data_IF_260228912700
#
_entry.id   IF_260228912700
#
_cell.length_a   1.000
_cell.length_b   1.000
_cell.length_c   1.000
_cell.angle_alpha   90.00
_cell.angle_beta   90.00
_cell.angle_gamma   90.00
#
_symmetry.space_group_name_H-M   'P 1'
#
loop_
_entity.id
_entity.type
_entity.pdbx_description
1 polymer ?
#
# COMPACT_ATOMS: atom_id res chain seq x y z
N UNK A 1 -32.32 52.06 -10.33
CA UNK A 1 -31.45 51.04 -10.82
C UNK A 1 -31.19 50.22 -10.04
N UNK A 2 -30.75 49.00 -9.45
CA UNK A 2 -30.62 47.97 -8.80
C UNK A 2 -29.18 47.57 -9.70
N UNK A 3 -28.18 48.00 -8.81
CA UNK A 3 -27.01 47.43 -9.23
C UNK A 3 -27.31 45.75 -8.35
N UNK A 4 -27.24 44.98 -9.78
CA UNK A 4 -27.30 43.53 -9.03
C UNK A 4 -25.69 43.38 -9.19
N UNK A 5 -25.23 42.92 -7.39
CA UNK A 5 -23.79 42.59 -7.87
C UNK A 5 -23.83 41.08 -8.28
N UNK A 6 -23.02 41.01 -9.30
CA UNK A 6 -22.78 40.17 -9.88
C UNK A 6 -22.02 39.13 -9.65
N UNK A 7 -22.30 38.58 -8.89
CA UNK A 7 -21.19 37.19 -7.99
C UNK A 7 -20.27 36.93 -8.43
N UNK A 8 -19.46 36.52 -8.37
CA UNK A 8 -18.05 36.30 -9.38
C UNK A 8 -18.39 34.89 -9.42
N UNK A 9 -18.93 33.95 -8.83
CA UNK A 9 -19.34 32.65 -8.60
C UNK A 9 -20.06 32.63 -10.02
N UNK A 10 -21.82 33.74 -10.36
CA UNK A 10 -22.36 33.59 -11.19
C UNK A 10 -22.06 33.70 -12.94
N UNK A 11 -20.92 34.62 -12.76
CA UNK A 11 -20.31 35.05 -13.97
C UNK A 11 -19.34 34.12 -14.33
N UNK A 12 -18.66 33.33 -13.56
CA UNK A 12 -17.97 31.59 -13.86
C UNK A 12 -18.83 30.58 -13.74
N UNK A 13 -19.84 30.54 -13.86
CA UNK A 13 -21.04 29.55 -14.32
C UNK A 13 -21.57 29.66 -15.38
N UNK A 14 -21.80 31.18 -16.30
CA UNK A 14 -22.18 31.66 -17.75
C UNK A 14 -20.93 31.48 -18.68
N UNK A 15 -20.06 32.12 -17.62
CA UNK A 15 -18.67 31.85 -19.10
C UNK A 15 -18.25 29.91 -19.10
N UNK A 16 -18.87 29.14 -18.05
CA UNK A 16 -18.63 27.65 -18.32
C UNK A 16 -19.33 27.37 -18.73
N UNK A 17 -20.47 27.18 -18.86
CA UNK A 17 -22.22 26.95 -19.69
C UNK A 17 -21.75 27.17 -21.20
N UNK A 18 -21.38 27.92 -21.77
CA UNK A 18 -21.06 28.41 -23.14
C UNK A 18 -19.99 27.47 -23.67
N UNK A 19 -18.29 27.25 -22.84
CA UNK A 19 -17.75 26.80 -23.66
C UNK A 19 -17.35 25.37 -22.85
N UNK A 20 -18.16 24.67 -21.75
CA UNK A 20 -17.97 23.91 -20.85
C UNK A 20 -17.77 22.09 -21.62
N UNK A 21 -18.34 22.08 -23.06
CA UNK A 21 -18.23 21.05 -23.66
C UNK A 21 -16.58 20.97 -23.82
N UNK A 22 -15.71 22.13 -24.48
CA UNK A 22 -14.92 22.60 -24.92
C UNK A 22 -13.41 22.09 -24.17
N UNK A 23 -13.85 22.61 -22.65
CA UNK A 23 -13.13 22.69 -21.69
C UNK A 23 -13.24 21.20 -20.66
N UNK A 24 -14.14 20.61 -21.09
CA UNK A 24 -14.23 19.05 -20.53
C UNK A 24 -13.37 18.58 -21.21
N UNK A 25 -13.69 18.32 -22.71
CA UNK A 25 -12.65 17.55 -23.70
C UNK A 25 -11.50 18.20 -23.65
N UNK A 26 -10.61 19.67 -23.44
CA UNK A 26 -9.50 19.66 -23.61
C UNK A 26 -8.67 19.04 -21.63
N UNK A 27 -9.65 18.97 -21.19
CA UNK A 27 -9.48 18.91 -19.37
C UNK A 27 -9.19 17.32 -19.53
N UNK A 28 -10.10 16.50 -19.89
CA UNK A 28 -9.72 15.19 -20.32
C UNK A 28 -8.92 14.75 -21.12
N UNK A 29 -8.31 15.08 -21.87
CA UNK A 29 -7.17 14.79 -22.76
C UNK A 29 -6.48 15.11 -22.22
N UNK A 30 -6.05 16.11 -21.76
CA UNK A 30 -4.86 16.92 -20.39
C UNK A 30 -4.32 15.92 -19.80
N UNK A 31 -5.37 15.56 -18.76
CA UNK A 31 -5.39 14.56 -17.87
C UNK A 31 -4.88 13.21 -18.47
N UNK A 32 -5.64 12.98 -19.09
CA UNK A 32 -5.42 11.58 -19.85
C UNK A 32 -3.74 11.23 -19.93
N UNK A 33 -3.32 12.25 -20.82
CA UNK A 33 -1.98 11.97 -21.52
C UNK A 33 -1.11 12.16 -20.24
N UNK A 34 -1.41 13.12 -19.54
CA UNK A 34 -0.95 13.59 -17.87
C UNK A 34 -0.73 11.92 -17.13
N UNK A 35 -1.89 11.20 -16.83
CA UNK A 35 -1.75 10.13 -16.52
C UNK A 35 -1.14 8.97 -17.29
N UNK A 36 -1.13 8.79 -18.73
CA UNK A 36 -1.13 7.77 -19.60
C UNK A 36 0.69 7.87 -19.58
N UNK A 37 1.04 9.19 -19.64
CA UNK A 37 2.35 9.93 -19.88
C UNK A 37 3.10 8.41 -19.02
N UNK A 38 3.18 8.15 -17.77
CA UNK A 38 3.38 7.23 -16.87
C UNK A 38 3.71 5.73 -17.05
N UNK A 39 2.26 5.62 -17.74
CA UNK A 39 2.25 4.01 -18.40
C UNK A 39 3.27 2.74 -19.29
N UNK A 40 3.84 4.67 -20.47
CA UNK A 40 5.00 3.83 -21.24
C UNK A 40 5.87 3.36 -20.62
N UNK A 41 6.42 3.17 -19.03
CA UNK A 41 7.58 2.95 -18.64
C UNK A 41 7.17 0.97 -17.59
N UNK A 42 5.87 1.07 -18.18
CA UNK A 42 5.45 -0.06 -17.52
C UNK A 42 4.77 -1.51 -18.51
N UNK A 43 5.34 -1.08 -19.18
CA UNK A 43 4.75 -2.09 -20.55
C UNK A 43 5.69 -3.50 -19.47
N UNK A 44 7.27 -3.14 -19.10
CA UNK A 44 7.89 -4.26 -18.90
C UNK A 44 7.36 -5.24 -17.95
N UNK A 45 6.76 -4.53 -16.69
CA UNK A 45 6.55 -5.19 -15.89
C UNK A 45 5.19 -6.27 -16.16
N UNK A 46 4.41 -5.58 -17.24
CA UNK A 46 3.27 -6.36 -17.94
C UNK A 46 3.86 -7.26 -18.51
N UNK A 47 4.43 -7.45 -19.17
CA UNK A 47 5.20 -8.26 -19.70
C UNK A 47 5.75 -9.40 -18.77
N UNK A 48 6.77 -9.44 -18.14
CA UNK A 48 6.93 -9.99 -16.88
C UNK A 48 6.26 -10.52 -16.12
N UNK A 49 4.88 -10.52 -16.20
CA UNK A 49 3.95 -10.65 -15.44
C UNK A 49 3.09 -11.76 -16.59
N UNK A 50 2.94 -11.25 -17.39
CA UNK A 50 1.94 -12.48 -18.52
C UNK A 50 3.21 -13.23 -18.97
N UNK A 51 4.38 -13.38 -18.84
CA UNK A 51 5.55 -14.42 -19.08
C UNK A 51 5.78 -15.00 -17.99
N UNK A 52 5.55 -14.85 -16.57
CA UNK A 52 6.04 -14.92 -15.37
C UNK A 52 6.54 -17.09 -16.00
N UNK A 53 6.96 -17.55 -14.91
CA UNK A 53 7.42 -18.84 -14.73
C UNK A 53 7.94 -19.22 -13.13
N UNK A 54 7.38 -20.63 -12.80
CA UNK A 54 7.42 -21.08 -11.35
C UNK A 54 8.69 -20.91 -11.45
N UNK A 55 10.09 -20.54 -10.40
CA UNK A 55 10.68 -20.84 -9.50
C UNK A 55 11.09 -22.29 -9.18
N UNK A 56 9.61 -22.88 -8.51
CA UNK A 56 9.60 -24.10 -8.09
C UNK A 56 9.99 -23.80 -6.09
N UNK A 57 10.13 -22.74 -6.08
CA UNK A 57 11.01 -22.36 -5.04
C UNK A 57 9.90 -21.51 -3.32
N UNK A 58 9.23 -22.09 -2.77
CA UNK A 58 8.03 -21.95 -1.51
C UNK A 58 8.76 -21.00 -0.60
N UNK A 59 8.20 -19.39 -0.35
CA UNK A 59 8.36 -19.00 0.46
C UNK A 59 8.07 -19.43 2.00
N UNK A 60 8.73 -19.42 3.34
CA UNK A 60 8.39 -20.33 4.30
C UNK A 60 7.41 -19.44 5.30
N UNK A 61 7.07 -17.90 4.89
CA UNK A 61 5.79 -17.09 5.35
C UNK A 61 3.99 -17.51 5.09
N UNK A 62 4.34 -17.19 3.16
CA UNK A 62 3.10 -17.20 2.73
C UNK A 62 2.97 -18.88 1.93
N UNK A 63 3.46 -19.47 2.22
CA UNK A 63 4.23 -20.92 1.03
C UNK A 63 3.48 -20.72 -0.06
N UNK A 64 4.06 -19.64 -0.51
CA UNK A 64 3.69 -19.17 -2.15
C UNK A 64 5.16 -19.33 -2.89
N UNK A 65 5.02 -19.79 -4.12
CA UNK A 65 5.59 -19.43 -5.39
C UNK A 65 6.78 -18.25 -5.04
N UNK A 66 7.63 -17.77 -5.10
CA UNK A 66 8.79 -17.00 -5.18
C UNK A 66 8.66 -15.86 -6.47
N UNK A 67 8.39 -16.63 -7.52
CA UNK A 67 8.18 -15.79 -8.39
C UNK A 67 6.70 -15.04 -8.66
N UNK A 68 5.82 -15.02 -7.34
CA UNK A 68 4.59 -14.36 -7.33
C UNK A 68 5.26 -13.22 -6.65
N UNK A 69 6.18 -13.17 -6.00
CA UNK A 69 6.48 -11.88 -5.48
C UNK A 69 7.30 -10.71 -6.58
N UNK A 70 8.07 -11.75 -7.30
CA UNK A 70 8.88 -10.81 -8.17
C UNK A 70 8.30 -10.45 -9.78
N UNK A 71 7.05 -11.31 -9.95
CA UNK A 71 6.36 -10.71 -11.38
C UNK A 71 5.16 -10.27 -10.98
N UNK A 72 4.37 -11.03 -9.88
CA UNK A 72 2.74 -10.28 -9.50
C UNK A 72 2.95 -9.33 -8.56
N UNK A 73 3.74 -8.95 -7.64
CA UNK A 73 3.63 -8.10 -6.07
C UNK A 73 4.03 -6.53 -7.05
N UNK A 74 4.78 -6.33 -7.85
CA UNK A 74 5.34 -4.84 -8.83
C UNK A 74 3.70 -4.58 -9.34
N UNK A 75 3.32 -5.58 -10.31
CA UNK A 75 2.07 -4.89 -11.35
C UNK A 75 0.03 -5.23 -10.59
N UNK A 76 0.88 -5.87 -9.51
CA UNK A 76 -0.48 -5.64 -8.39
C UNK A 76 0.10 -3.87 -7.81
N UNK A 77 0.76 -3.88 -7.50
CA UNK A 77 1.15 -2.54 -6.59
C UNK A 77 1.01 -1.48 -7.35
N UNK A 78 1.06 -1.67 -8.63
CA UNK A 78 1.28 -0.52 -9.47
C UNK A 78 -0.68 -0.33 -9.77
N UNK A 79 -1.35 -1.38 -9.99
CA UNK A 79 -2.69 -0.51 -10.21
C UNK A 79 -2.99 -0.65 -9.24
N UNK A 80 -2.79 -0.84 -7.57
CA UNK A 80 -3.44 -0.36 -6.71
C UNK A 80 -2.89 1.29 -6.39
N UNK A 81 -1.52 1.63 -6.84
CA UNK A 81 -1.17 3.24 -6.68
C UNK A 81 -2.28 3.80 -7.80
N UNK A 82 -1.98 3.24 -9.19
CA UNK A 82 -3.49 4.14 -10.44
C UNK A 82 -4.77 4.49 -9.70
N UNK A 83 -5.01 3.12 -9.18
CA UNK A 83 -6.81 3.28 -8.57
C UNK A 83 -6.77 4.35 -7.24
N UNK A 84 -5.26 4.42 -6.01
CA UNK A 84 -5.21 5.37 -5.27
C UNK A 84 -5.12 6.82 -5.82
N UNK A 85 -4.57 6.83 -7.38
CA UNK A 85 -4.29 8.59 -7.99
C UNK A 85 -5.71 8.61 -8.92
N UNK A 86 -5.90 8.01 -9.61
CA UNK A 86 -7.30 8.00 -9.67
C UNK A 86 -8.40 8.69 -8.83
N UNK A 87 -9.10 7.54 -8.01
CA UNK A 87 -9.80 7.86 -6.88
C UNK A 87 -9.51 9.45 -6.51
N UNK A 88 -8.34 9.80 -6.07
CA UNK A 88 -7.24 11.46 -5.07
C UNK A 88 -7.98 12.41 -6.46
N UNK A 89 -7.63 12.28 -7.75
CA UNK A 89 -8.05 12.98 -8.75
C UNK A 89 -9.31 13.03 -9.06
N UNK A 90 -9.79 12.28 -8.59
CA UNK A 90 -11.77 12.73 -9.00
C UNK A 90 -12.35 12.80 -7.96
N UNK A 91 -11.70 12.49 -6.30
CA UNK A 91 -11.90 13.57 -5.15
C UNK A 91 -11.80 15.13 -5.25
N UNK A 92 -10.50 15.56 -5.85
CA UNK A 92 -10.12 16.74 -5.65
C UNK A 92 -11.13 17.78 -6.67
N UNK A 93 -11.41 16.58 -7.90
CA UNK A 93 -12.02 17.52 -8.88
C UNK A 93 -13.91 17.76 -8.66
N UNK A 94 -14.05 16.99 -7.88
CA UNK A 94 -15.58 16.81 -7.38
C UNK A 94 -15.67 17.43 -5.82
N UNK A 95 -14.39 17.60 -5.49
CA UNK A 95 -14.97 18.66 -4.35
C UNK A 95 -14.95 20.28 -4.58
N UNK A 96 -13.57 20.27 -5.27
CA UNK A 96 -13.37 22.10 -6.36
C UNK A 96 -15.21 22.20 -6.49
N UNK A 97 -15.78 21.35 -7.60
CA UNK A 97 -16.91 21.40 -7.94
C UNK A 97 -18.06 21.52 -7.16
N UNK A 98 -18.19 20.90 -6.34
CA UNK A 98 -18.75 21.05 -4.95
C UNK A 98 -18.81 22.40 -4.34
N UNK A 99 -17.69 22.54 -3.79
CA UNK A 99 -17.28 24.14 -3.31
C UNK A 99 -17.70 25.54 -4.77
N UNK A 100 -17.52 24.95 -5.81
CA UNK A 100 -17.96 26.14 -7.06
C UNK A 100 -19.66 26.03 -7.39
N UNK A 101 -20.38 25.17 -6.89
CA UNK A 101 -21.62 25.63 -6.81
C UNK A 101 -22.57 25.45 -5.45
N UNK A 102 -21.64 25.67 -4.72
CA UNK A 102 -22.11 26.13 -3.18
C UNK A 102 -22.74 24.49 -2.20
N UNK A 103 -22.58 23.57 -3.03
CA UNK A 103 -23.15 22.48 -2.32
C UNK A 103 -22.20 21.64 -1.27
N UNK A 104 -20.98 22.70 -1.26
CA UNK A 104 -20.09 22.52 -0.25
C UNK A 104 -19.78 23.87 0.34
N UNK A 105 -20.26 24.43 1.37
CA UNK A 105 -19.99 25.20 1.82
C UNK A 105 -19.03 25.85 3.11
N UNK A 106 -17.72 26.50 2.97
CA UNK A 106 -16.68 26.73 4.26
C UNK A 106 -17.44 27.92 4.93
N UNK A 107 -17.83 28.24 6.09
CA UNK A 107 -18.23 28.65 6.93
C UNK A 107 -17.22 29.14 7.85
N UNK A 108 -16.68 30.29 8.48
CA UNK A 108 -16.19 30.30 9.50
C UNK A 108 -16.62 30.23 10.64
N UNK A 109 -16.46 29.23 11.40
CA UNK A 109 -16.37 28.90 12.77
C UNK A 109 -17.44 28.14 12.96
N UNK A 110 -17.98 27.50 11.95
CA UNK A 110 -18.98 26.38 11.74
C UNK A 110 -18.69 24.98 10.44
N UNK A 111 -18.74 23.79 11.04
CA UNK A 111 -19.02 22.82 10.44
C UNK A 111 -19.08 22.88 9.03
N UNK A 112 -18.44 22.29 7.79
CA UNK A 112 -18.67 22.61 6.22
C UNK A 112 -20.26 21.81 6.41
N UNK A 113 -21.26 22.98 5.91
CA UNK A 113 -22.59 22.92 5.23
C UNK A 113 -22.71 22.13 3.94
N UNK A 114 -22.39 20.97 4.09
CA UNK A 114 -22.71 20.06 2.74
C UNK A 114 -24.10 19.83 2.35
N UNK A 115 -24.43 19.20 1.24
CA UNK A 115 -25.38 18.95 0.49
C UNK A 115 -25.67 17.44 0.89
N UNK A 116 -26.50 17.12 1.12
CA UNK A 116 -27.20 15.53 1.09
C UNK A 116 -26.76 14.83 -0.21
N UNK A 117 -26.59 15.02 -1.35
CA UNK A 117 -26.04 14.77 -2.46
C UNK A 117 -24.54 14.49 -2.89
N UNK A 118 -24.29 15.67 -2.16
CA UNK A 118 -22.85 15.91 -1.76
C UNK A 118 -21.62 15.26 -0.76
N UNK A 119 -22.67 14.43 0.37
CA UNK A 119 -22.35 13.67 1.11
C UNK A 119 -22.25 12.29 0.83
N UNK A 120 -23.18 12.09 -0.01
CA UNK A 120 -23.42 9.98 -0.65
C UNK A 120 -22.50 10.18 -1.47
N UNK A 121 -21.87 11.25 -2.55
CA UNK A 121 -20.79 10.98 -3.48
C UNK A 121 -19.81 10.84 -2.40
N UNK A 122 -19.36 11.92 -1.62
CA UNK A 122 -17.98 11.60 -0.98
C UNK A 122 -17.83 10.39 -0.29
N UNK A 123 -18.78 9.91 0.42
CA UNK A 123 -18.79 8.73 1.04
C UNK A 123 -18.79 7.27 -0.19
N UNK A 124 -19.23 7.53 -1.17
CA UNK A 124 -18.69 6.61 -1.86
C UNK A 124 -17.12 6.81 -2.31
N UNK A 125 -17.11 7.85 -2.63
CA UNK A 125 -15.24 8.07 -3.21
C UNK A 125 -14.61 7.10 -1.48
N UNK A 126 -14.81 7.89 -0.28
CA UNK A 126 -13.96 7.67 0.69
C UNK A 126 -14.08 5.83 0.96
N UNK A 127 -15.31 5.06 0.58
CA UNK A 127 -15.50 3.66 0.41
C UNK A 127 -14.70 3.05 -0.72
N UNK A 128 -14.20 3.81 -1.52
CA UNK A 128 -13.48 3.43 -2.46
C UNK A 128 -11.88 2.89 -2.01
N UNK A 129 -11.30 4.80 -1.64
CA UNK A 129 -10.06 4.50 -0.74
C UNK A 129 -10.00 3.65 0.49
N UNK A 130 -11.07 3.32 0.84
CA UNK A 130 -11.04 2.20 1.93
C UNK A 130 -10.45 0.74 1.60
N UNK A 131 -11.70 0.50 0.33
CA UNK A 131 -11.35 -0.85 -0.39
C UNK A 131 -10.01 -0.99 -0.84
N UNK A 132 -9.40 0.34 -1.38
CA UNK A 132 -7.80 0.16 -2.12
C UNK A 132 -6.93 0.40 -1.03
N UNK A 133 -6.93 0.52 0.08
CA UNK A 133 -6.05 0.76 1.39
C UNK A 133 -6.25 -0.94 1.83
N UNK A 134 -7.45 -1.62 1.74
CA UNK A 134 -7.69 -2.77 2.35
C UNK A 134 -6.80 -3.66 1.06
N UNK A 135 -7.04 -3.25 0.08
CA UNK A 135 -5.68 -4.45 -1.26
C UNK A 135 -4.11 -3.86 -0.90
N UNK A 136 -4.37 -2.40 -0.45
CA UNK A 136 -2.97 -2.50 0.01
C UNK A 136 -2.09 -3.10 0.57
N UNK A 137 -2.87 -3.14 1.93
CA UNK A 137 -2.43 -3.59 3.40
C UNK A 137 -2.04 -5.39 3.14
N UNK A 138 -3.62 -5.81 1.93
CA UNK A 138 -2.61 -6.95 1.70
C UNK A 138 -1.09 -7.25 0.94
N UNK A 139 -0.99 -6.14 -0.36
CA UNK A 139 0.13 -5.97 -0.79
C UNK A 139 1.36 -6.12 0.41
N UNK A 140 1.15 -4.89 1.10
CA UNK A 140 2.10 -4.98 2.27
C UNK A 140 2.38 -5.93 2.68
N UNK A 141 1.58 -6.69 3.31
CA UNK A 141 1.84 -7.49 3.99
C UNK A 141 2.82 -8.89 3.12
N UNK A 142 2.90 -9.05 2.17
CA UNK A 142 4.00 -9.56 0.88
C UNK A 142 5.01 -8.76 1.10
N UNK A 143 5.30 -7.45 0.80
CA UNK A 143 6.56 -6.77 1.26
C UNK A 143 7.13 -6.85 2.15
N UNK A 144 6.39 -7.71 3.43
CA UNK A 144 7.07 -7.91 4.50
C UNK A 144 8.31 -9.06 4.60
N UNK A 145 8.22 -9.66 3.29
CA UNK A 145 9.73 -10.93 2.98
C UNK A 145 10.79 -9.81 2.21
N UNK A 146 10.60 -8.44 2.18
CA UNK A 146 11.46 -7.50 1.30
C UNK A 146 11.92 -6.35 2.59
N UNK A 147 11.73 -6.66 3.74
CA UNK A 147 11.67 -5.46 4.68
C UNK A 147 13.51 -5.69 5.25
N UNK A 148 13.85 -4.53 5.24
CA UNK A 148 15.10 -4.48 5.66
C UNK A 148 15.17 -4.20 7.53
N UNK A 149 14.42 -4.39 7.98
CA UNK A 149 14.19 -3.94 9.96
C UNK A 149 14.75 -5.01 10.52
N UNK A 150 15.09 -6.05 9.93
CA UNK A 150 16.00 -7.13 10.75
C UNK A 150 17.27 -7.20 10.16
N UNK A 151 18.08 -8.15 11.47
CA UNK A 151 19.35 -8.27 10.74
C UNK A 151 19.81 -8.32 9.62
N UNK A 152 19.15 -8.99 8.48
CA UNK A 152 19.37 -9.54 7.42
C UNK A 152 17.83 -9.00 6.65
N UNK A 153 18.45 -8.89 5.49
CA UNK A 153 17.08 -8.35 4.07
C UNK A 153 16.01 -9.43 4.53
N UNK A 154 14.90 -9.32 4.87
CA UNK A 154 13.51 -10.20 4.51
C UNK A 154 12.68 -9.94 5.88
N UNK A 155 11.71 -10.75 5.99
CA UNK A 155 10.87 -10.62 7.02
C UNK A 155 11.88 -11.27 8.38
N UNK A 156 11.50 -10.27 9.56
CA UNK A 156 12.19 -10.41 10.97
C UNK A 156 10.88 -10.91 11.71
N UNK A 157 11.68 -11.31 12.67
CA UNK A 157 10.20 -11.62 13.73
C UNK A 157 9.42 -10.46 14.17
N UNK A 158 9.69 -9.42 14.29
CA UNK A 158 8.94 -8.47 14.38
C UNK A 158 7.90 -8.30 13.12
N UNK A 159 8.00 -8.71 12.20
CA UNK A 159 7.39 -8.31 10.79
C UNK A 159 6.51 -9.60 10.83
N UNK A 160 6.75 -10.73 11.32
CA UNK A 160 5.86 -11.95 11.25
C UNK A 160 5.02 -11.87 12.50
N UNK A 161 5.39 -11.58 13.40
CA UNK A 161 5.11 -11.90 14.70
C UNK A 161 3.88 -10.50 14.77
N UNK A 162 4.41 -8.80 14.32
CA UNK A 162 3.52 -8.02 15.55
C UNK A 162 2.74 -7.25 13.89
N UNK A 163 3.77 -6.96 12.79
CA UNK A 163 3.38 -6.50 11.83
C UNK A 163 2.10 -7.34 10.83
N UNK A 164 2.64 -8.26 10.51
CA UNK A 164 1.46 -9.66 9.63
C UNK A 164 0.50 -9.13 10.40
N UNK A 165 0.41 -9.43 11.63
CA UNK A 165 -0.92 -9.73 12.36
C UNK A 165 -2.09 -8.37 12.47
N UNK A 166 -0.84 -7.34 12.65
CA UNK A 166 -1.67 -5.40 12.54
C UNK A 166 -2.08 -5.61 11.15
N UNK A 167 -1.22 -5.76 9.90
CA UNK A 167 -1.66 -5.30 8.35
C UNK A 167 -2.94 -6.42 8.41
N UNK A 168 -3.23 -7.87 8.79
CA UNK A 168 -4.21 -7.89 8.46
C UNK A 168 -5.55 -7.69 9.52
N UNK A 169 -5.32 -7.12 10.54
CA UNK A 169 -6.43 -6.60 11.18
C UNK A 169 -6.69 -5.70 10.59
N UNK A 170 -5.72 -4.53 10.05
CA UNK A 170 -6.38 -2.92 9.31
C UNK A 170 -6.91 -3.53 8.26
N UNK A 171 -6.56 -4.90 7.20
CA UNK A 171 -7.19 -5.19 5.76
C UNK A 171 -9.19 -5.18 6.46
N UNK A 172 -9.06 -6.16 7.64
CA UNK A 172 -10.67 -6.25 8.59
C UNK A 172 -11.39 -4.59 8.60
N UNK A 173 -10.57 -4.01 9.33
CA UNK A 173 -10.98 -2.37 9.30
C UNK A 173 -11.43 -1.49 8.82
N UNK A 174 -10.48 -1.72 7.53
CA UNK A 174 -10.59 -1.19 5.85
C UNK A 174 -11.79 -1.23 5.54
N UNK A 175 -12.30 -2.48 5.22
CA UNK A 175 -13.62 -3.10 4.59
C UNK A 175 -14.85 -3.04 5.68
N UNK A 176 -14.78 -2.98 7.02
CA UNK A 176 -15.27 -2.48 8.16
C UNK A 176 -15.72 -0.65 7.80
N UNK A 177 -14.83 -0.09 7.88
CA UNK A 177 -14.76 1.08 7.19
C UNK A 177 -15.79 1.70 5.85
N UNK A 178 -15.13 0.87 4.84
CA UNK A 178 -16.03 1.20 3.25
C UNK A 178 -17.18 0.19 3.50
N UNK A 179 -17.93 -0.70 4.29
CA UNK A 179 -19.37 -1.02 4.52
C UNK A 179 -20.25 0.25 5.57
N UNK A 180 -19.54 0.90 6.66
CA UNK A 180 -19.99 2.03 7.23
C UNK A 180 -19.97 3.25 6.19
N UNK A 181 -18.93 3.66 5.03
CA UNK A 181 -19.44 4.42 4.50
C UNK A 181 -20.24 4.47 2.94
N UNK A 182 -20.09 3.15 3.05
CA UNK A 182 -21.60 2.82 1.95
C UNK A 182 -23.02 3.04 2.63
N UNK A 183 -23.03 2.67 3.90
CA UNK A 183 -24.44 2.64 4.51
C UNK A 183 -24.71 4.18 4.71
N UNK A 184 -23.48 4.85 4.79
CA UNK A 184 -23.74 6.79 4.96
C UNK A 184 -24.49 6.84 3.69
N UNK A 185 -24.05 6.42 2.32
CA UNK A 185 -25.19 6.64 1.35
C UNK A 185 -26.44 7.02 1.59
N UNK A 186 -27.09 5.99 2.10
CA UNK A 186 -28.67 6.05 2.72
C UNK A 186 -28.63 7.34 4.08
N UNK A 187 -27.71 6.88 5.05
CA UNK A 187 -28.20 8.34 5.95
C UNK A 187 -27.84 9.09 6.01
N UNK A 188 -26.64 9.77 5.04
CA UNK A 188 -26.17 11.12 4.45
C UNK A 188 -25.65 11.94 6.13
N UNK A 189 -24.99 11.22 6.93
CA UNK A 189 -24.55 11.82 7.93
C UNK A 189 -23.00 11.84 8.05
N UNK A 190 -22.78 12.79 9.49
CA UNK A 190 -21.36 12.90 9.33
C UNK A 190 -20.26 12.04 10.24
N UNK A 191 -21.44 11.44 11.38
CA UNK A 191 -20.96 10.01 12.47
C UNK A 191 -20.56 9.26 11.77
N UNK A 192 -21.05 8.33 10.51
CA UNK A 192 -20.42 7.18 9.89
C UNK A 192 -18.83 7.43 9.30
N UNK A 193 -19.05 8.15 8.21
CA UNK A 193 -17.59 8.93 8.50
C UNK A 193 -16.30 8.62 9.36
N UNK A 194 -17.13 9.37 9.74
CA UNK A 194 -16.01 10.28 11.33
C UNK A 194 -15.55 9.11 12.15
N UNK A 195 -16.37 8.04 12.44
CA UNK A 195 -16.26 6.74 13.16
C UNK A 195 -15.41 6.18 12.21
N UNK A 196 -15.45 6.02 10.77
CA UNK A 196 -14.82 4.94 10.19
C UNK A 196 -13.31 5.36 9.87
N UNK A 197 -13.16 6.64 9.59
CA UNK A 197 -11.66 7.29 9.68
C UNK A 197 -10.76 7.32 10.73
N UNK A 198 -12.14 7.50 12.26
CA UNK A 198 -11.01 7.87 13.64
C UNK A 198 -10.63 6.44 14.02
N UNK A 199 -11.55 5.27 13.57
CA UNK A 199 -11.29 3.87 13.91
C UNK A 199 -10.15 3.57 13.21
N UNK A 200 -9.84 3.67 11.97
CA UNK A 200 -9.00 3.32 11.23
C UNK A 200 -7.34 4.29 11.29
N UNK A 201 -7.66 5.18 11.68
CA UNK A 201 -6.15 5.95 12.54
C UNK A 201 -6.19 5.82 13.58
N UNK A 202 -7.00 4.95 14.71
CA UNK A 202 -6.57 4.96 16.22
C UNK A 202 -5.76 3.35 15.99
N UNK A 203 -6.78 2.75 15.00
CA UNK A 203 -5.92 1.07 14.48
C UNK A 203 -4.52 0.91 14.15
N UNK A 204 -4.69 2.16 13.56
CA UNK A 204 -3.18 1.98 11.99
C UNK A 204 -2.39 2.34 12.95
N UNK A 205 -2.37 3.69 14.45
CA UNK A 205 -1.43 4.16 15.15
C UNK A 205 -1.19 3.12 16.17
N UNK A 206 -1.77 2.74 16.78
CA UNK A 206 -1.85 1.35 17.87
C UNK A 206 -1.27 0.30 17.54
N UNK A 207 -2.08 -0.12 16.73
CA UNK A 207 -1.28 -2.36 16.84
C UNK A 207 -0.49 -1.69 14.86
N UNK A 208 -0.79 -1.18 14.26
CA UNK A 208 0.29 -1.00 13.34
C UNK A 208 1.16 0.10 13.23
N UNK A 209 1.64 0.92 14.37
CA UNK A 209 2.85 1.34 14.97
C UNK A 209 3.37 0.93 16.40
N UNK A 210 2.76 1.23 17.22
CA UNK A 210 2.80 1.26 18.88
C UNK A 210 3.22 0.29 19.40
N UNK A 211 2.21 -1.02 18.61
CA UNK A 211 2.57 -2.54 18.98
C UNK A 211 3.71 -3.50 18.53
N UNK A 212 4.15 -2.89 17.24
CA UNK A 212 5.29 -3.52 16.70
C UNK A 212 6.30 -3.10 17.34
N UNK A 213 6.92 -1.76 17.56
CA UNK A 213 7.70 -1.32 18.14
C UNK A 213 7.49 -1.52 19.70
N UNK A 214 6.88 -1.71 20.43
CA UNK A 214 6.87 -1.98 21.51
C UNK A 214 7.73 -4.15 21.66
N UNK A 215 7.28 -4.52 20.60
CA UNK A 215 7.73 -5.95 20.68
C UNK A 215 8.82 -5.56 20.12
N UNK A 216 9.33 -4.78 19.15
CA UNK A 216 10.72 -5.12 19.22
C UNK A 216 11.35 -4.52 19.97
N UNK A 217 11.30 -3.24 21.04
CA UNK A 217 11.75 -2.81 22.46
C UNK A 217 11.82 -3.71 23.06
N UNK A 218 10.72 -4.66 23.51
CA UNK A 218 11.02 -5.00 25.30
C UNK A 218 11.25 -6.58 24.90
N UNK A 219 10.67 -7.26 23.16
CA UNK A 219 10.58 -8.70 23.44
C UNK A 219 12.14 -8.90 22.38
N UNK A 220 12.32 -8.68 21.30
CA UNK A 220 13.27 -9.00 20.55
C UNK A 220 14.63 -8.21 20.99
N UNK A 221 14.76 -7.01 21.06
CA UNK A 221 16.00 -6.41 21.40
C UNK A 221 16.90 -7.08 22.42
N UNK A 222 16.18 -7.25 23.71
CA UNK A 222 16.79 -8.17 25.13
C UNK A 222 17.48 -9.43 24.31
N UNK A 223 16.27 -10.00 23.46
CA UNK A 223 16.95 -11.86 23.12
C UNK A 223 17.10 -11.59 21.76
N UNK A 224 17.67 -10.69 20.89
CA UNK A 224 17.52 -10.79 19.47
C UNK A 224 18.17 -12.05 18.88
N UNK A 225 19.56 -12.65 19.78
CA UNK A 225 19.68 -13.73 18.71
C UNK A 225 18.87 -14.85 18.64
N UNK A 226 18.36 -15.24 19.33
CA UNK A 226 17.14 -16.52 19.61
C UNK A 226 16.11 -16.03 19.10
N UNK A 227 15.77 -14.43 19.32
CA UNK A 227 14.31 -14.16 18.09
C UNK A 227 14.53 -14.25 16.63
N UNK A 228 15.48 -13.87 16.18
CA UNK A 228 15.89 -13.72 14.48
C UNK A 228 16.82 -14.49 14.06
N UNK A 229 17.31 -15.86 14.56
CA UNK A 229 18.32 -16.87 14.12
C UNK A 229 17.33 -17.31 13.77
N UNK A 230 15.82 -18.03 13.68
CA UNK A 230 15.14 -18.63 11.88
C UNK A 230 15.11 -17.83 11.09
N UNK A 231 14.93 -16.51 11.40
CA UNK A 231 15.27 -15.86 10.25
C UNK A 231 16.08 -15.62 9.51
N UNK A 232 17.66 -15.40 10.25
CA UNK A 232 18.96 -15.34 9.65
C UNK A 232 19.28 -16.63 9.07
N UNK A 233 18.74 -17.98 9.09
CA UNK A 233 18.61 -19.48 9.32
C UNK A 233 17.94 -19.08 7.34
N UNK A 234 16.54 -18.72 7.66
CA UNK A 234 16.05 -19.34 6.27
C UNK A 234 16.81 -17.84 4.79
N UNK A 235 17.68 -16.55 5.65
CA UNK A 235 18.15 -15.85 4.61
C UNK A 235 19.10 -16.57 4.23
N UNK A 236 20.17 -17.43 5.40
CA UNK A 236 21.04 -18.03 4.32
C UNK A 236 21.08 -19.18 3.28
N UNK A 237 19.69 -20.15 3.70
CA UNK A 237 19.28 -21.30 3.00
C UNK A 237 18.87 -20.82 1.62
N UNK A 238 18.20 -19.70 1.52
CA UNK A 238 17.39 -18.66 0.29
C UNK A 238 18.66 -18.02 -0.63
N UNK A 239 19.38 -17.86 -0.13
CA UNK A 239 20.87 -16.87 -0.90
C UNK A 239 21.74 -17.83 -1.14
N UNK A 240 22.30 -19.24 -0.19
CA UNK A 240 22.61 -20.19 -0.55
C UNK A 240 21.99 -20.87 -2.26
N UNK A 241 20.71 -21.16 -1.81
CA UNK A 241 19.77 -21.46 -3.04
C UNK A 241 20.21 -20.36 -4.43
N UNK A 242 20.01 -19.14 -4.14
CA UNK A 242 19.68 -18.26 -5.58
C UNK A 242 21.16 -18.14 -6.03
N UNK A 243 22.19 -18.51 -5.50
CA UNK A 243 24.08 -18.52 -5.94
C UNK A 243 24.15 -19.95 -6.32
N UNK A 244 23.46 -20.64 -6.17
CA UNK A 244 23.49 -21.94 -6.32
C UNK A 244 24.61 -22.69 -5.42
N UNK A 245 24.99 -22.57 -4.14
CA UNK A 245 26.04 -22.84 -3.15
C UNK A 245 25.53 -24.22 -2.70
N UNK A 246 24.20 -25.04 -2.96
CA UNK A 246 24.38 -25.72 -2.12
C UNK A 246 24.68 -27.07 -3.16
N UNK A 247 25.27 -26.89 -3.89
CA UNK A 247 25.90 -27.67 -4.46
C UNK A 247 27.52 -27.89 -3.80
N UNK A 248 28.13 -26.93 -3.22
CA UNK A 248 29.27 -27.01 -2.53
C UNK A 248 29.62 -27.70 -1.39
N UNK A 249 30.43 -28.77 -1.76
CA UNK A 249 30.54 -29.63 -0.65
C UNK A 249 31.37 -29.15 0.64
N UNK A 250 31.12 -28.97 1.83
CA UNK A 250 31.70 -28.24 3.13
C UNK A 250 32.80 -29.37 3.37
N UNK A 251 33.84 -29.58 3.41
CA UNK A 251 34.87 -30.30 4.47
C UNK A 251 36.05 -29.62 5.21
N UNK A 252 35.44 -30.23 6.51
CA UNK A 252 36.14 -29.69 7.94
C UNK A 252 37.61 -29.67 7.68
N UNK A 253 38.42 -28.65 7.52
CA UNK A 253 40.00 -28.94 7.85
C UNK A 253 40.36 -28.59 9.46
N UNK A 254 40.93 -29.58 9.87
CA UNK A 254 41.34 -29.58 10.99
C UNK A 254 43.55 -28.85 10.93
N UNK A 255 43.11 -27.34 10.98
CA UNK A 255 44.51 -26.59 10.90
C UNK A 255 45.01 -27.19 12.16
N UNK A 256 45.81 -28.31 11.85
CA UNK A 256 46.99 -28.38 13.42
C UNK A 256 47.57 -28.18 12.71
N UNK A 257 49.09 -27.37 13.66
CA UNK A 257 50.14 -27.21 13.19
C UNK A 257 51.19 -28.29 12.60
N UNK A 258 50.78 -29.70 13.17
CA UNK A 258 51.50 -30.83 12.09
C UNK A 258 51.32 -31.08 11.29
N UNK A 259 51.20 -30.31 9.99
CA UNK A 259 50.45 -31.08 9.09
C UNK A 259 51.11 -32.78 8.72
N UNK A 260 50.77 -33.40 8.56
CA UNK A 260 51.19 -34.68 7.98
C UNK A 260 51.35 -34.51 6.47
N UNK A 261 52.17 -35.06 5.72
CA UNK A 261 52.46 -35.29 4.04
C UNK A 261 50.88 -36.28 3.51
N UNK A 262 50.26 -37.30 4.58
CA UNK A 262 49.31 -37.71 4.15
C UNK A 262 47.66 -36.62 4.21
N UNK A 263 48.14 -35.69 5.14
CA UNK A 263 47.30 -34.98 5.35
C UNK A 263 47.02 -33.85 4.01
N UNK A 264 48.13 -33.43 3.79
CA UNK A 264 48.22 -32.80 2.21
C UNK A 264 47.93 -33.68 1.12
N UNK A 265 48.14 -34.82 0.74
CA UNK A 265 47.75 -35.78 -0.21
C UNK A 265 46.25 -36.24 -0.42
N UNK A 266 45.60 -36.18 1.00
CA UNK A 266 43.76 -36.31 1.38
C UNK A 266 42.97 -34.77 0.60
N UNK A 267 43.57 -34.19 0.96
CA UNK A 267 43.02 -32.86 0.55
C UNK A 267 43.63 -31.91 -1.15
N UNK A 268 43.98 -32.77 -2.02
CA UNK A 268 44.30 -32.67 -3.28
C UNK A 268 42.84 -32.11 -4.37
#
# INVERSE_FOLDING_TARGET
ESFESQDPLSRFRAWTNERFLRYRLWGTIGLSLFLGAGASQLWEQVLLFLNQQSFGVIDPVFQADVSRYVFGLPLYRLFVSWGFQLVIFTSLIIVLFFVATGALQLRQGRLPEVSSGAKAHLSVLLAFIAILKAIAYRLDSMELLYSPRGKVFGASYTDVIAHLPALNLLILISLFGAVLLLVNIKRRGWLLPATAISLWLAVSIIVGGLVPAAIQRFRVVPDELNKELPYVENHIDYTRLAYGLNSIEEKSFAATPDLSQNDISNNK
#
